data_IF_464335491864
#
_entry.id   IF_464335491864
#
_cell.length_a   1.000
_cell.length_b   1.000
_cell.length_c   1.000
_cell.angle_alpha   90.00
_cell.angle_beta   90.00
_cell.angle_gamma   90.00
#
_symmetry.space_group_name_H-M   'P 1'
#
loop_
_entity.id
_entity.type
_entity.pdbx_description
1 polymer ?
#
# COMPACT_ATOMS: atom_id res chain seq x y z
N UNK A 1 10.21 -19.39 -13.18
CA UNK A 1 9.41 -18.07 -13.01
C UNK A 1 8.27 -18.15 -12.22
N UNK A 2 8.02 -17.90 -10.86
CA UNK A 2 7.12 -17.98 -10.20
C UNK A 2 5.90 -16.78 -11.05
N UNK A 3 4.93 -17.47 -11.28
CA UNK A 3 3.89 -16.81 -12.06
C UNK A 3 2.94 -16.27 -10.94
N UNK A 4 2.92 -15.09 -10.63
CA UNK A 4 2.48 -14.60 -9.23
C UNK A 4 1.12 -13.54 -10.34
N UNK A 5 0.30 -14.37 -10.34
CA UNK A 5 -1.23 -13.06 -11.40
C UNK A 5 -1.38 -12.18 -10.58
N UNK A 6 -0.87 -11.40 -9.41
CA UNK A 6 -1.15 -10.26 -8.47
C UNK A 6 -0.52 -9.24 -9.17
N UNK A 7 0.87 -9.51 -9.05
CA UNK A 7 2.28 -8.95 -9.70
C UNK A 7 1.42 -8.48 -11.24
N UNK A 8 1.38 -9.63 -11.82
CA UNK A 8 1.33 -9.79 -13.87
C UNK A 8 0.36 -8.25 -13.48
N UNK A 9 -0.15 -7.65 -12.58
CA UNK A 9 -1.96 -6.65 -13.03
C UNK A 9 -1.83 -5.75 -12.04
N UNK A 10 -0.47 -5.84 -11.68
CA UNK A 10 -0.51 -4.40 -11.04
C UNK A 10 -0.35 -2.97 -11.65
N UNK A 11 -0.79 -2.75 -12.91
CA UNK A 11 -0.95 -1.57 -13.63
C UNK A 11 -2.12 -1.77 -13.87
N UNK A 12 -3.06 -2.78 -13.48
CA UNK A 12 -5.06 -2.24 -13.63
C UNK A 12 -5.44 -1.89 -12.20
N UNK A 13 -4.31 -1.68 -11.34
CA UNK A 13 -4.50 -1.19 -10.15
C UNK A 13 -4.82 0.37 -10.34
N UNK A 14 -6.04 1.15 -10.10
CA UNK A 14 -6.73 2.32 -10.19
C UNK A 14 -7.48 2.32 -8.83
N UNK A 15 -7.55 3.95 -8.51
CA UNK A 15 -8.52 4.61 -7.67
C UNK A 15 -9.11 5.51 -7.66
N UNK A 16 -10.10 5.48 -7.14
CA UNK A 16 -10.96 7.15 -7.03
C UNK A 16 -10.72 7.61 -6.37
N UNK A 17 -10.89 9.80 -6.74
CA UNK A 17 -10.48 10.49 -5.99
C UNK A 17 -10.87 10.44 -4.58
N UNK A 18 -12.03 9.92 -4.21
CA UNK A 18 -12.10 9.69 -2.84
C UNK A 18 -11.56 8.19 -2.53
N UNK A 19 -10.80 7.65 -2.81
CA UNK A 19 -9.78 6.44 -2.67
C UNK A 19 -8.67 6.84 -1.91
N UNK A 20 -8.15 7.91 -2.88
CA UNK A 20 -6.99 8.46 -2.31
C UNK A 20 -7.08 9.40 -1.02
N UNK A 21 -8.32 9.77 -0.51
CA UNK A 21 -8.36 10.44 0.38
C UNK A 21 -8.20 9.30 1.65
N UNK A 22 -9.41 8.43 1.37
CA UNK A 22 -9.70 7.26 2.28
C UNK A 22 -7.93 6.22 2.33
N UNK A 23 -7.36 6.26 1.39
CA UNK A 23 -6.01 5.31 1.58
C UNK A 23 -4.78 6.72 2.35
N UNK A 24 -4.92 7.69 2.15
CA UNK A 24 -3.89 8.75 2.77
C UNK A 24 -4.41 8.55 4.36
N UNK A 25 -5.61 8.61 4.44
CA UNK A 25 -6.05 9.02 6.07
C UNK A 25 -5.95 7.35 6.99
N UNK A 26 -5.50 6.26 6.22
CA UNK A 26 -5.49 4.95 6.90
C UNK A 26 -4.15 4.47 6.93
N UNK A 27 -3.31 5.22 5.61
CA UNK A 27 -2.27 4.92 6.08
C UNK A 27 -1.32 5.93 6.20
N UNK A 28 -1.73 6.90 6.90
CA UNK A 28 -1.13 7.76 7.33
C UNK A 28 -0.18 8.66 6.32
N UNK A 29 -0.18 8.23 4.88
CA UNK A 29 0.53 8.83 3.77
C UNK A 29 0.43 10.54 3.45
N UNK A 30 1.49 11.29 3.41
CA UNK A 30 1.47 12.36 2.53
C UNK A 30 1.34 12.50 1.04
N UNK A 31 1.24 11.89 0.13
CA UNK A 31 1.43 11.74 -0.84
C UNK A 31 0.05 11.34 -2.21
N UNK A 32 -0.02 12.20 -2.92
CA UNK A 32 -0.85 12.05 -3.81
C UNK A 32 -0.56 11.11 -4.54
N UNK A 33 0.50 10.07 -4.59
CA UNK A 33 0.91 9.37 -5.34
C UNK A 33 0.12 7.61 -4.72
N UNK A 34 -0.71 7.67 -4.15
CA UNK A 34 -1.10 6.56 -2.98
C UNK A 34 -1.12 5.11 -4.13
N UNK A 35 -1.30 5.03 -5.33
CA UNK A 35 -1.16 4.16 -6.13
C UNK A 35 0.51 3.43 -6.45
N UNK A 36 0.84 4.57 -6.26
CA UNK A 36 2.32 3.74 -6.79
C UNK A 36 3.04 3.70 -5.52
N UNK A 37 2.28 3.99 -4.11
CA UNK A 37 2.80 3.58 -2.93
C UNK A 37 2.32 2.46 -2.72
N UNK A 38 1.06 1.79 -2.59
CA UNK A 38 0.68 0.90 -2.82
C UNK A 38 1.12 -0.67 -3.85
N UNK A 39 1.54 0.26 -5.16
CA UNK A 39 2.74 -1.00 -6.38
C UNK A 39 3.70 -1.04 -5.11
N UNK A 40 4.39 -0.53 -4.57
CA UNK A 40 5.40 -0.50 -4.47
C UNK A 40 5.98 -1.60 -2.83
N UNK A 41 4.49 -1.60 -2.14
CA UNK A 41 4.50 -2.42 -1.13
C UNK A 41 4.31 -3.83 -1.11
N UNK A 42 3.29 -3.74 -2.62
CA UNK A 42 2.97 -5.02 -2.93
C UNK A 42 4.19 -5.94 -3.40
N UNK A 43 4.75 -5.46 -4.36
CA UNK A 43 6.31 -5.96 -5.03
C UNK A 43 7.11 -6.00 -4.02
N UNK A 44 7.38 -5.24 -2.60
CA UNK A 44 8.17 -5.56 -1.66
C UNK A 44 7.82 -6.41 -0.90
N UNK A 45 6.78 -6.33 0.02
CA UNK A 45 6.15 -7.75 0.21
C UNK A 45 6.87 -9.15 0.25
N UNK A 46 6.67 -9.62 -1.06
CA UNK A 46 7.55 -10.79 -0.97
C UNK A 46 8.27 -10.72 -0.79
N UNK A 47 9.62 -9.73 -0.78
CA UNK A 47 10.77 -9.83 -0.62
C UNK A 47 10.81 -8.89 1.17
N UNK A 48 10.12 -9.24 1.79
CA UNK A 48 9.67 -8.91 3.43
C UNK A 48 9.85 -9.64 4.03
N UNK A 49 10.92 -10.73 4.93
CA UNK A 49 11.00 -10.90 6.25
C UNK A 49 10.39 -10.40 7.17
N UNK A 50 9.11 -10.59 8.03
CA UNK A 50 8.48 -9.92 8.88
C UNK A 50 9.14 -9.32 10.39
N UNK A 51 10.57 -9.07 10.09
CA UNK A 51 11.28 -8.91 11.15
C UNK A 51 11.53 -7.35 11.67
N UNK A 52 11.42 -6.51 10.65
CA UNK A 52 11.69 -5.08 11.51
C UNK A 52 9.91 -3.94 11.15
N UNK A 53 8.85 -4.48 10.95
CA UNK A 53 7.76 -3.27 10.45
C UNK A 53 6.99 -3.14 11.56
N UNK A 54 7.18 -2.04 12.45
CA UNK A 54 5.97 -1.62 13.23
C UNK A 54 5.01 -1.55 12.45
N UNK A 55 3.70 -2.94 12.64
CA UNK A 55 2.34 -1.93 12.67
C UNK A 55 1.93 -1.41 13.68
N UNK A 56 2.30 0.21 13.30
CA UNK A 56 1.51 1.11 13.68
C UNK A 56 -0.10 0.59 13.68
N UNK A 57 -1.20 0.09 15.09
CA UNK A 57 -2.54 0.27 15.08
C UNK A 57 -2.90 1.21 14.43
N UNK A 58 -3.85 1.28 13.56
CA UNK A 58 -4.66 2.66 12.82
C UNK A 58 -5.70 3.27 14.13
N UNK A 59 -5.30 2.78 15.29
CA UNK A 59 -5.98 3.35 16.54
C UNK A 59 -5.45 4.20 16.88
N UNK A 60 -4.28 5.32 16.57
CA UNK A 60 -3.53 6.03 17.41
C UNK A 60 -3.54 7.34 16.02
N UNK A 61 -4.13 7.34 14.83
CA UNK A 61 -4.59 8.68 14.17
C UNK A 61 -5.52 9.42 14.16
N UNK A 62 -6.20 9.54 15.68
CA UNK A 62 -7.06 9.72 16.01
C UNK A 62 -6.59 10.76 17.23
N UNK A 63 -5.59 11.79 17.39
CA UNK A 63 -5.56 12.50 18.21
C UNK A 63 -5.30 14.19 17.60
#
# INVERSE_FOLDING_TARGET
MQNNELLNHMDKLHTTELGVVRSKRNLALDTDHVVDWCRNMISSVESWSWSGMRMLPVTHAMR
#
